data_IF_643834386061
#
_entry.id   IF_643834386061
#
_cell.length_a   1.000
_cell.length_b   1.000
_cell.length_c   1.000
_cell.angle_alpha   90.00
_cell.angle_beta   90.00
_cell.angle_gamma   90.00
#
_symmetry.space_group_name_H-M   'P 1'
#
loop_
_entity.id
_entity.type
_entity.pdbx_description
1 polymer ?
#
# COMPACT_ATOMS: atom_id res chain seq x y z
N UNK A 1 3.20 -24.92 -17.05
CA UNK A 1 4.79 -24.98 -16.63
C UNK A 1 5.05 -23.60 -17.18
N UNK A 2 4.07 -22.69 -16.98
CA UNK A 2 4.55 -21.26 -17.48
C UNK A 2 5.87 -21.05 -17.01
N UNK A 3 7.12 -20.27 -18.33
CA UNK A 3 8.33 -19.67 -18.35
C UNK A 3 8.53 -19.26 -17.46
N UNK A 4 9.75 -18.82 -16.78
CA UNK A 4 9.93 -17.75 -15.55
C UNK A 4 9.93 -16.62 -16.58
N UNK A 5 9.42 -15.49 -16.38
CA UNK A 5 9.94 -14.44 -17.13
C UNK A 5 11.39 -13.80 -16.60
N UNK A 6 12.20 -14.38 -16.86
CA UNK A 6 13.51 -13.71 -17.30
C UNK A 6 13.44 -12.42 -17.73
N UNK A 7 14.16 -11.72 -17.19
CA UNK A 7 14.17 -10.41 -18.27
C UNK A 7 15.22 -10.54 -19.83
N UNK A 8 14.33 -10.02 -20.60
CA UNK A 8 15.02 -10.06 -22.17
C UNK A 8 16.16 -9.12 -21.86
N UNK A 9 17.09 -9.23 -22.81
CA UNK A 9 18.42 -8.41 -23.02
C UNK A 9 18.15 -6.86 -23.50
N UNK A 10 16.97 -6.74 -24.15
CA UNK A 10 16.47 -5.65 -24.50
C UNK A 10 15.69 -4.65 -23.01
N UNK A 11 14.67 -5.20 -22.12
CA UNK A 11 14.96 -5.33 -21.44
C UNK A 11 15.44 -4.58 -20.44
N UNK A 12 16.56 -5.35 -20.22
CA UNK A 12 18.52 -5.08 -19.20
C UNK A 12 19.05 -3.96 -19.94
N UNK A 13 19.21 -3.89 -21.06
CA UNK A 13 19.69 -3.30 -21.67
C UNK A 13 18.67 -1.43 -21.25
N UNK A 14 17.45 -1.08 -21.85
CA UNK A 14 16.37 -0.02 -21.18
C UNK A 14 16.72 0.28 -19.99
N UNK A 15 16.36 -1.00 -18.72
CA UNK A 15 17.02 -0.46 -17.53
C UNK A 15 17.94 -0.07 -17.19
N UNK A 16 19.00 -0.36 -17.64
CA UNK A 16 20.41 0.35 -17.32
C UNK A 16 20.48 1.34 -17.81
N UNK A 17 20.17 2.05 -18.93
CA UNK A 17 20.00 3.43 -19.74
C UNK A 17 19.12 4.11 -18.77
N UNK A 18 17.75 3.95 -18.14
CA UNK A 18 17.17 4.69 -17.16
C UNK A 18 18.22 4.65 -15.86
N UNK A 19 18.57 3.36 -15.02
CA UNK A 19 18.72 3.46 -14.30
C UNK A 19 20.34 4.05 -13.76
N UNK A 20 20.79 4.72 -15.17
CA UNK A 20 21.97 6.01 -14.92
C UNK A 20 21.59 6.85 -15.15
N UNK A 21 20.38 7.42 -14.98
CA UNK A 21 19.48 8.66 -14.80
C UNK A 21 19.37 9.07 -13.26
N UNK A 22 19.71 8.16 -12.19
CA UNK A 22 19.39 8.22 -11.10
C UNK A 22 20.49 9.05 -10.34
N UNK A 23 19.92 10.22 -9.96
CA UNK A 23 20.53 11.60 -8.92
C UNK A 23 21.00 10.52 -8.03
N UNK A 24 20.23 9.81 -6.83
CA UNK A 24 20.95 9.68 -5.61
C UNK A 24 20.53 7.98 -5.96
N UNK A 25 21.55 7.27 -5.22
CA UNK A 25 20.95 6.16 -4.57
C UNK A 25 19.53 4.87 -4.28
N UNK A 26 19.90 4.38 -4.71
CA UNK A 26 18.04 3.71 -4.77
C UNK A 26 18.44 2.25 -3.95
N UNK A 27 17.54 2.21 -2.50
CA UNK A 27 17.58 0.99 -2.11
C UNK A 27 16.18 -0.19 -2.52
N UNK A 28 16.09 -1.32 -2.84
CA UNK A 28 15.26 -2.06 -3.11
C UNK A 28 15.14 -3.10 -2.35
N UNK A 29 14.23 -3.62 -1.57
CA UNK A 29 14.02 -3.98 -0.43
C UNK A 29 13.39 -5.73 -1.42
N UNK A 30 13.65 -6.66 -1.22
CA UNK A 30 12.85 -7.65 -1.58
C UNK A 30 12.83 -9.02 -0.22
N UNK A 31 11.37 -9.11 0.18
CA UNK A 31 10.63 -9.71 0.55
C UNK A 31 11.01 -10.82 -0.14
N UNK A 32 11.21 -12.15 1.09
CA UNK A 32 11.05 -13.66 0.38
C UNK A 32 10.61 -14.45 1.12
N UNK A 33 9.60 -15.15 0.46
CA UNK A 33 9.38 -16.55 1.26
C UNK A 33 10.37 -18.05 0.96
N UNK A 34 9.74 -19.14 1.24
CA UNK A 34 10.84 -19.79 0.67
C UNK A 34 9.95 -20.66 -0.04
N UNK A 35 9.45 -20.47 -0.87
CA UNK A 35 8.84 -20.73 -1.75
C UNK A 35 9.34 -20.38 -2.98
N UNK A 36 8.97 -21.27 -4.41
CA UNK A 36 9.66 -20.90 -5.72
C UNK A 36 9.29 -19.68 -6.33
N UNK A 37 8.00 -18.80 -6.01
CA UNK A 37 7.68 -18.02 -6.33
C UNK A 37 8.76 -17.02 -6.01
N UNK A 38 9.34 -16.68 -4.56
CA UNK A 38 10.37 -15.86 -4.28
C UNK A 38 11.50 -16.19 -4.96
N UNK A 39 11.79 -17.21 -5.08
CA UNK A 39 13.36 -17.53 -6.37
C UNK A 39 13.03 -16.77 -7.38
N UNK A 40 11.45 -16.49 -8.53
CA UNK A 40 11.57 -15.46 -9.28
C UNK A 40 11.65 -14.08 -9.02
N UNK A 41 11.17 -13.64 -7.62
CA UNK A 41 11.06 -12.44 -7.19
C UNK A 41 12.64 -12.21 -7.08
N UNK A 42 13.53 -12.85 -6.62
CA UNK A 42 15.47 -12.71 -6.63
C UNK A 42 15.56 -12.75 -8.05
N UNK A 43 15.25 -13.70 -9.21
CA UNK A 43 15.72 -13.84 -10.38
C UNK A 43 15.41 -12.16 -10.98
N UNK A 44 14.62 -11.61 -10.84
CA UNK A 44 14.02 -10.51 -11.70
C UNK A 44 14.53 -9.15 -11.06
N UNK A 45 14.80 -9.32 -9.65
CA UNK A 45 16.02 -7.95 -8.97
C UNK A 45 17.03 -8.08 -9.36
N UNK A 46 17.68 -9.11 -8.93
CA UNK A 46 19.11 -9.39 -9.12
C UNK A 46 19.93 -9.04 -10.36
N UNK A 47 18.76 -9.13 -11.76
CA UNK A 47 19.83 -8.62 -12.87
C UNK A 47 19.36 -7.09 -13.11
N UNK A 48 18.80 -6.76 -12.23
CA UNK A 48 18.30 -5.09 -12.49
C UNK A 48 19.05 -4.53 -11.35
N UNK A 49 19.28 -5.37 -10.50
CA UNK A 49 20.41 -3.91 -9.30
C UNK A 49 21.45 -4.68 -10.08
N UNK A 50 22.37 -5.62 -10.79
CA UNK A 50 23.66 -5.63 -11.39
C UNK A 50 23.62 -4.52 -12.30
N UNK A 51 22.78 -3.70 -12.66
CA UNK A 51 23.06 -2.74 -14.05
C UNK A 51 23.14 -1.70 -13.84
N UNK A 52 23.22 -1.35 -12.48
CA UNK A 52 23.80 -0.04 -12.04
C UNK A 52 24.31 -0.55 -10.78
N UNK A 53 25.57 0.67 -10.59
CA UNK A 53 25.87 0.63 -9.08
C UNK A 53 24.65 1.90 -8.38
N UNK A 54 24.22 2.53 -8.84
CA UNK A 54 22.69 3.45 -8.44
C UNK A 54 22.06 2.73 -7.70
N UNK A 55 21.22 0.96 -8.20
CA UNK A 55 20.81 0.40 -7.22
C UNK A 55 21.17 -0.31 -6.30
N UNK A 56 20.68 -1.07 -5.21
CA UNK A 56 21.08 -2.14 -4.31
C UNK A 56 19.97 -2.67 -4.10
N UNK A 57 19.62 -4.08 -4.11
CA UNK A 57 18.65 -4.85 -3.57
C UNK A 57 19.32 -5.66 -2.33
N UNK A 58 18.23 -5.17 -1.16
CA UNK A 58 18.40 -6.08 -0.09
C UNK A 58 17.26 -6.83 -0.04
N UNK A 59 17.74 -8.40 0.39
CA UNK A 59 17.04 -9.75 0.53
C UNK A 59 17.06 -9.73 1.95
N UNK A 60 15.44 -9.74 2.48
CA UNK A 60 15.29 -10.26 3.98
C UNK A 60 14.30 -11.55 3.58
N UNK A 61 14.23 -12.90 4.24
CA UNK A 61 14.02 -13.66 4.38
C UNK A 61 12.67 -13.88 5.47
N UNK A 62 11.39 -13.96 5.20
CA UNK A 62 10.26 -14.34 6.35
C UNK A 62 10.43 -15.22 6.98
N UNK A 63 9.94 -16.38 7.94
CA UNK A 63 9.64 -17.60 8.27
C UNK A 63 8.20 -17.58 8.24
N UNK A 64 7.41 -16.57 8.16
CA UNK A 64 5.78 -16.43 8.18
C UNK A 64 5.26 -16.59 6.63
N UNK A 65 3.88 -17.04 6.61
CA UNK A 65 3.10 -17.29 4.83
C UNK A 65 3.27 -16.18 4.19
N UNK A 66 3.74 -14.85 4.89
CA UNK A 66 3.59 -13.25 3.44
C UNK A 66 4.08 -13.87 2.61
N UNK A 67 3.35 -13.48 1.49
CA UNK A 67 3.63 -13.46 -0.08
C UNK A 67 5.22 -12.48 -0.19
N UNK A 68 6.39 -13.19 -0.98
CA UNK A 68 7.03 -12.05 -1.40
C UNK A 68 6.64 -10.87 -2.02
N UNK A 69 7.22 -9.91 -1.89
CA UNK A 69 7.32 -8.86 -2.43
C UNK A 69 8.75 -7.91 -2.97
N UNK A 70 8.52 -6.88 -3.41
CA UNK A 70 9.59 -5.66 -3.75
C UNK A 70 8.87 -4.40 -3.33
N UNK A 71 9.83 -3.99 -2.06
CA UNK A 71 9.18 -2.81 -1.58
C UNK A 71 10.62 -1.45 -2.54
N UNK A 72 9.88 -0.50 -3.32
CA UNK A 72 10.80 0.62 -3.28
C UNK A 72 10.40 1.50 -2.31
N UNK A 73 9.35 1.75 -1.37
CA UNK A 73 9.58 2.47 -0.26
C UNK A 73 8.23 1.94 0.92
N UNK A 74 8.54 2.23 1.73
CA UNK A 74 7.57 1.47 3.18
C UNK A 74 6.10 1.28 3.03
N UNK A 75 5.66 2.50 2.44
CA UNK A 75 4.31 2.28 1.47
C UNK A 75 3.87 2.11 -0.16
N UNK A 76 5.07 1.62 -0.36
CA UNK A 76 5.11 1.10 -1.74
C UNK A 76 5.80 -0.14 -2.11
N UNK A 77 5.10 -0.72 -2.23
CA UNK A 77 5.08 -2.28 -2.23
C UNK A 77 4.77 -2.57 -3.55
N UNK A 78 4.98 -3.92 -4.34
CA UNK A 78 4.60 -5.00 -5.46
C UNK A 78 4.82 -6.59 -4.98
N UNK A 79 3.78 -6.84 -5.36
CA UNK A 79 3.35 -8.08 -5.10
C UNK A 79 3.29 -8.93 -6.69
N UNK A 80 4.15 -8.25 -7.37
CA UNK A 80 4.26 -8.63 -8.78
C UNK A 80 5.68 -8.57 -9.57
N UNK A 81 5.81 -9.26 -10.63
CA UNK A 81 7.20 -9.05 -11.42
C UNK A 81 6.99 -8.10 -12.26
N UNK A 82 7.17 -6.75 -12.36
CA UNK A 82 6.89 -5.96 -13.00
C UNK A 82 7.99 -5.48 -14.55
N UNK A 83 7.58 -6.80 -15.14
CA UNK A 83 8.75 -6.88 -16.71
C UNK A 83 7.77 -6.72 -17.52
N UNK A 84 7.93 -6.65 -18.64
CA UNK A 84 7.01 -6.23 -20.19
C UNK A 84 6.74 -4.80 -19.53
N UNK A 85 5.36 -4.35 -20.18
CA UNK A 85 4.90 -3.30 -20.02
C UNK A 85 4.87 -2.20 -18.96
N UNK A 86 4.87 -3.57 -17.47
CA UNK A 86 4.90 -2.54 -16.24
C UNK A 86 6.43 -2.46 -15.87
N UNK A 87 7.27 -2.59 -16.64
CA UNK A 87 8.71 -2.42 -16.64
C UNK A 87 9.11 -0.88 -16.61
N UNK A 88 8.15 0.08 -17.41
CA UNK A 88 8.32 1.72 -17.85
C UNK A 88 7.94 2.09 -16.13
N UNK A 89 6.91 2.25 -15.94
CA UNK A 89 5.97 2.77 -14.99
C UNK A 89 7.27 2.40 -13.62
N UNK A 90 7.83 1.00 -13.47
CA UNK A 90 8.44 0.54 -12.00
C UNK A 90 9.87 1.38 -12.41
N UNK A 91 10.60 1.48 -13.07
CA UNK A 91 12.13 2.34 -13.52
C UNK A 91 11.32 3.71 -13.43
N UNK A 92 10.12 4.45 -13.70
CA UNK A 92 10.09 5.92 -13.37
C UNK A 92 9.87 6.10 -12.43
N UNK A 93 9.15 4.91 -11.55
CA UNK A 93 9.15 5.42 -10.06
C UNK A 93 10.26 5.63 -9.18
N UNK A 94 11.71 4.99 -9.87
CA UNK A 94 12.94 4.70 -9.17
C UNK A 94 13.61 6.46 -9.31
N UNK A 95 13.18 6.42 -10.32
CA UNK A 95 13.80 8.14 -11.08
C UNK A 95 12.73 9.03 -9.95
N UNK A 96 12.13 8.95 -10.31
CA UNK A 96 11.21 9.73 -9.40
C UNK A 96 11.49 10.52 -7.98
N UNK A 97 11.80 8.73 -7.25
CA UNK A 97 12.36 8.92 -6.11
C UNK A 97 13.64 9.41 -5.90
N UNK A 98 14.33 8.67 -6.76
CA UNK A 98 16.26 9.52 -6.76
C UNK A 98 16.42 10.97 -7.08
N UNK A 99 15.22 11.46 -7.68
CA UNK A 99 14.95 12.74 -7.87
C UNK A 99 14.69 13.90 -7.36
N UNK A 100 13.46 13.23 -6.10
CA UNK A 100 12.31 13.75 -5.55
C UNK A 100 11.21 14.74 -6.30
N UNK A 101 11.29 13.94 -7.31
CA UNK A 101 10.25 14.93 -8.84
C UNK A 101 9.00 14.05 -8.57
N UNK A 102 7.90 14.50 -9.32
CA UNK A 102 6.85 14.45 -9.62
C UNK A 102 6.14 15.37 -10.94
N UNK A 103 5.45 14.13 -11.49
CA UNK A 103 4.58 14.82 -12.55
C UNK A 103 3.21 15.29 -12.36
N UNK A 104 2.99 14.85 -11.12
CA UNK A 104 1.44 15.25 -10.81
C UNK A 104 1.07 16.68 -10.47
N UNK A 105 -0.41 17.00 -10.85
CA UNK A 105 -0.39 18.63 -10.65
C UNK A 105 -0.42 18.80 -9.33
N UNK A 106 0.13 20.33 -9.12
CA UNK A 106 0.10 20.75 -8.15
C UNK A 106 -1.44 20.79 -7.39
N UNK A 107 -2.26 21.30 -7.80
CA UNK A 107 -3.63 20.40 -7.00
C UNK A 107 -3.45 19.27 -6.56
N UNK A 108 -2.97 18.39 -7.27
CA UNK A 108 -3.15 17.12 -6.61
C UNK A 108 -2.26 16.85 -5.42
N UNK A 109 -0.87 17.79 -5.25
CA UNK A 109 0.21 17.58 -4.27
C UNK A 109 -0.75 18.14 -3.06
N UNK A 110 -1.09 19.17 -3.01
CA UNK A 110 -1.98 20.00 -2.30
C UNK A 110 -3.12 19.05 -1.61
N UNK A 111 -3.88 18.74 -2.58
CA UNK A 111 -4.96 17.65 -1.76
C UNK A 111 -4.63 16.50 -1.17
N UNK A 112 -3.59 15.87 -1.52
CA UNK A 112 -2.65 14.87 -0.95
C UNK A 112 -2.04 14.91 0.30
N UNK A 113 -1.95 16.56 0.42
CA UNK A 113 -1.48 17.13 1.74
C UNK A 113 -2.37 17.28 2.83
N UNK A 114 -3.47 17.08 2.39
CA UNK A 114 -4.43 17.02 3.57
C UNK A 114 -5.26 15.61 4.03
N UNK A 115 -4.30 14.41 3.55
CA UNK A 115 -4.24 12.72 3.79
C UNK A 115 -3.50 13.13 5.54
N UNK A 116 -4.02 12.65 5.94
CA UNK A 116 -3.71 12.59 7.70
C UNK A 116 -4.10 11.25 8.15
N UNK A 117 -4.73 9.97 7.64
CA UNK A 117 -4.74 8.96 8.01
C UNK A 117 -4.49 8.16 6.98
N UNK A 118 -3.36 6.89 7.06
CA UNK A 118 -3.05 5.82 6.52
C UNK A 118 -4.85 5.36 5.60
N UNK A 119 -4.07 5.48 4.13
CA UNK A 119 -5.09 5.18 3.48
C UNK A 119 -4.61 3.94 2.93
N UNK A 120 -5.17 2.83 2.52
CA UNK A 120 -4.44 1.52 1.96
C UNK A 120 -4.72 1.45 0.23
N UNK A 121 -4.95 1.65 -0.68
CA UNK A 121 -4.28 0.95 -2.36
C UNK A 121 -4.28 -0.38 -2.38
N UNK A 122 -4.60 -1.13 -2.87
CA UNK A 122 -4.30 -2.26 -3.89
C UNK A 122 -4.52 -2.28 -5.12
N UNK A 123 -3.78 -2.04 -6.15
CA UNK A 123 -3.91 -2.31 -7.38
C UNK A 123 -4.16 -3.70 -7.88
N UNK A 124 -4.80 -4.13 -7.89
CA UNK A 124 -5.67 -5.21 -9.44
C UNK A 124 -4.54 -5.09 -10.88
N UNK A 125 -3.99 -6.01 -11.29
CA UNK A 125 -3.07 -6.04 -12.48
C UNK A 125 -2.84 -7.68 -12.71
N UNK A 126 -2.51 -7.05 -14.17
CA UNK A 126 -2.20 -8.49 -15.06
C UNK A 126 -0.84 -7.89 -16.28
N UNK A 127 0.37 -9.21 -16.08
CA UNK A 127 1.20 -8.90 -17.65
C UNK A 127 0.48 -8.92 -18.75
N UNK A 128 -0.42 -9.22 -19.04
CA UNK A 128 -1.22 -8.98 -20.71
C UNK A 128 -2.01 -7.55 -21.23
N UNK A 129 -2.19 -6.85 -19.21
CA UNK A 129 -3.24 -5.99 -19.56
C UNK A 129 -2.28 -4.78 -20.44
N UNK A 130 -3.06 -3.82 -20.80
CA UNK A 130 -2.41 -2.47 -21.65
C UNK A 130 -2.46 -1.07 -20.92
N UNK A 131 -3.70 -1.21 -20.18
CA UNK A 131 -4.22 -0.12 -19.06
C UNK A 131 -3.49 -0.54 -18.01
N UNK A 132 -2.82 -1.30 -17.36
CA UNK A 132 -2.74 -1.47 -16.11
C UNK A 132 -0.82 -0.54 -16.17
N UNK A 133 -0.13 -0.43 -16.62
CA UNK A 133 0.47 0.39 -16.94
C UNK A 133 0.46 1.82 -16.23
N UNK A 134 -0.52 2.74 -16.97
CA UNK A 134 -1.07 3.50 -17.07
C UNK A 134 -1.11 3.86 -15.59
N UNK A 135 -2.16 2.88 -14.69
CA UNK A 135 -2.58 3.03 -13.77
C UNK A 135 -1.34 3.23 -12.10
N UNK A 136 -0.80 2.14 -12.63
CA UNK A 136 0.57 1.94 -12.15
C UNK A 136 1.29 2.84 -11.92
N UNK A 137 1.46 3.75 -12.81
CA UNK A 137 2.31 5.04 -13.12
C UNK A 137 2.24 5.94 -12.20
N UNK A 138 0.44 6.25 -12.27
CA UNK A 138 -0.35 7.49 -11.53
C UNK A 138 -0.17 7.33 -10.01
N UNK A 139 -0.72 5.93 -9.54
CA UNK A 139 -0.34 5.33 -8.21
C UNK A 139 0.67 5.57 -7.44
N UNK A 140 1.60 4.69 -7.94
CA UNK A 140 3.42 5.29 -7.75
C UNK A 140 3.53 6.36 -7.32
N UNK A 141 3.49 7.39 -8.19
CA UNK A 141 3.63 9.03 -8.29
C UNK A 141 2.68 9.77 -6.76
N UNK A 142 1.36 9.24 -6.83
CA UNK A 142 0.89 9.58 -5.31
C UNK A 142 1.49 9.02 -4.00
N UNK A 143 1.66 7.51 -4.23
CA UNK A 143 2.33 7.36 -3.05
C UNK A 143 3.91 7.93 -2.57
N UNK A 144 4.31 8.37 -4.02
CA UNK A 144 5.98 8.59 -3.41
C UNK A 144 5.57 10.18 -2.92
N UNK A 145 4.56 10.88 -3.17
CA UNK A 145 3.72 12.24 -2.42
C UNK A 145 3.25 12.34 -1.80
N UNK A 146 3.16 10.95 -0.85
CA UNK A 146 1.95 10.95 0.48
C UNK A 146 2.52 9.92 1.24
N UNK A 147 2.55 9.94 2.47
CA UNK A 147 3.17 8.61 3.37
C UNK A 147 1.95 7.95 3.85
N UNK A 148 1.00 8.57 3.87
CA UNK A 148 -0.09 8.08 4.27
C UNK A 148 -1.05 7.18 3.32
N UNK A 149 -0.56 7.32 1.74
CA UNK A 149 -0.98 6.25 0.73
C UNK A 149 0.07 4.98 1.21
N UNK A 150 -0.73 4.04 1.19
CA UNK A 150 -0.27 2.69 1.51
C UNK A 150 -0.55 1.48 0.10
N UNK A 151 0.85 1.79 -0.79
CA UNK A 151 0.37 0.90 -2.03
C UNK A 151 0.70 0.03 -2.27
N UNK A 152 -0.18 -1.08 -2.56
CA UNK A 152 0.15 -2.68 -2.92
C UNK A 152 -0.24 -2.77 -4.47
N UNK A 153 0.96 -2.86 -5.24
CA UNK A 153 0.39 -3.71 -6.97
C UNK A 153 0.76 -4.97 -6.51
N UNK A 154 -0.37 -5.86 -7.31
CA UNK A 154 -0.81 -6.93 -6.91
C UNK A 154 -1.42 -8.15 -8.45
N UNK A 155 -0.37 -8.94 -9.21
CA UNK A 155 -0.41 -9.47 -10.09
C UNK A 155 -1.24 -11.03 -10.00
N UNK A 156 -2.81 -10.53 -10.26
CA UNK A 156 -3.78 -11.39 -10.09
C UNK A 156 -3.37 -13.07 -10.71
N UNK A 157 -2.56 -12.66 -11.34
CA UNK A 157 -2.08 -14.28 -12.31
C UNK A 157 -1.12 -15.00 -11.57
N UNK A 158 -0.39 -14.57 -10.70
CA UNK A 158 0.71 -14.29 -9.21
C UNK A 158 -0.65 -14.91 -8.14
N UNK A 159 -1.19 -13.86 -7.84
CA UNK A 159 -1.66 -14.11 -6.51
C UNK A 159 -3.90 -13.81 -6.53
N UNK A 160 -4.16 -15.25 -7.27
CA UNK A 160 -5.21 -15.41 -7.62
C UNK A 160 -6.13 -15.29 -6.26
N UNK A 161 -5.28 -15.46 -4.98
CA UNK A 161 -6.78 -15.09 -3.57
C UNK A 161 -7.10 -13.78 -3.79
N UNK A 162 -6.61 -12.96 -3.89
CA UNK A 162 -6.62 -11.41 -4.08
C UNK A 162 -7.77 -11.12 -5.25
N UNK A 163 -8.31 -11.80 -6.38
CA UNK A 163 -9.25 -11.53 -7.03
C UNK A 163 -10.18 -12.18 -6.81
N UNK A 164 -10.27 -13.26 -6.45
CA UNK A 164 -11.14 -13.90 -5.26
C UNK A 164 -12.12 -13.28 -4.25
N UNK A 165 -10.97 -12.77 -3.36
CA UNK A 165 -11.52 -12.09 -2.32
C UNK A 165 -12.02 -10.85 -2.21
N UNK A 166 -11.77 -10.52 -3.43
CA UNK A 166 -12.27 -8.61 -3.84
C UNK A 166 -13.40 -9.37 -4.98
N UNK A 167 -13.43 -10.24 -5.32
CA UNK A 167 -14.47 -10.67 -6.88
C UNK A 167 -14.03 -10.01 -8.01
N UNK A 168 -12.58 -9.84 -8.27
CA UNK A 168 -12.27 -9.10 -9.59
C UNK A 168 -12.40 -9.61 -10.87
N UNK A 169 -13.09 -8.96 -11.69
CA UNK A 169 -13.57 -9.50 -13.09
C UNK A 169 -12.74 -8.93 -14.19
N UNK A 170 -11.92 -7.81 -13.59
CA UNK A 170 -11.27 -6.90 -14.75
C UNK A 170 -10.56 -6.49 -13.99
N UNK A 171 -8.95 -5.96 -15.18
CA UNK A 171 -7.57 -4.95 -14.28
C UNK A 171 -7.74 -3.87 -15.58
N UNK A 172 -6.91 -2.81 -15.33
CA UNK A 172 -6.59 -2.76 -13.73
C UNK A 172 -7.84 -2.14 -12.72
N UNK A 173 -7.66 -2.55 -11.90
CA UNK A 173 -8.85 -2.34 -10.32
C UNK A 173 -8.08 -2.25 -8.98
N UNK A 174 -8.62 -1.17 -8.63
CA UNK A 174 -7.86 -0.81 -7.32
C UNK A 174 -9.15 -0.81 -6.26
N UNK A 175 -8.73 -1.40 -5.57
CA UNK A 175 -9.45 -1.79 -3.91
C UNK A 175 -9.05 -0.60 -3.21
N UNK A 176 -9.85 0.45 -2.68
CA UNK A 176 -9.51 1.21 -1.61
C UNK A 176 -9.82 1.20 -0.40
N UNK A 177 -9.33 0.51 0.93
CA UNK A 177 -9.29 0.51 2.43
C UNK A 177 -10.40 -0.79 2.06
N UNK A 178 -9.91 -1.56 1.54
CA UNK A 178 -10.81 -3.00 1.02
C UNK A 178 -12.23 -3.61 0.85
N UNK A 179 -12.72 -1.91 0.55
CA UNK A 179 -14.28 -1.90 0.36
C UNK A 179 -14.85 -0.99 -0.79
N UNK A 180 -13.84 -0.05 -1.16
CA UNK A 180 -14.25 1.13 -2.42
C UNK A 180 -13.84 0.30 -3.68
N UNK A 181 -14.02 -0.28 -4.67
CA UNK A 181 -13.31 -0.36 -6.13
C UNK A 181 -13.56 0.93 -7.52
N UNK A 182 -12.35 0.91 -7.86
CA UNK A 182 -12.60 1.57 -8.87
C UNK A 182 -12.14 0.89 -10.33
N UNK A 183 -12.53 0.71 -10.88
CA UNK A 183 -12.33 -0.54 -12.48
C UNK A 183 -12.12 0.70 -13.69
N UNK A 184 -10.68 -0.01 -14.70
CA UNK A 184 -10.24 0.54 -15.38
C UNK A 184 -9.78 1.65 -15.67
N UNK A 185 -9.39 2.25 -17.03
CA UNK A 185 -8.39 3.39 -16.57
C UNK A 185 -8.94 4.75 -15.69
N UNK A 186 -8.62 5.07 -14.79
CA UNK A 186 -8.54 6.23 -13.76
C UNK A 186 -7.90 7.16 -14.32
N UNK A 187 -8.65 8.38 -14.21
CA UNK A 187 -7.87 9.85 -13.98
C UNK A 187 -7.30 10.19 -12.65
N UNK A 188 -6.67 10.85 -12.84
CA UNK A 188 -5.97 11.37 -11.46
C UNK A 188 -6.76 11.82 -10.86
N UNK A 189 -7.44 13.17 -11.18
CA UNK A 189 -8.75 13.66 -10.19
C UNK A 189 -9.74 12.99 -9.95
N UNK A 190 -10.08 11.90 -10.19
CA UNK A 190 -10.95 10.84 -9.99
C UNK A 190 -10.48 10.32 -8.54
N UNK A 191 -9.12 9.91 -8.89
CA UNK A 191 -8.35 8.95 -8.07
C UNK A 191 -8.38 9.63 -6.90
N UNK A 192 -7.78 10.83 -6.78
CA UNK A 192 -7.34 12.02 -5.57
C UNK A 192 -8.76 12.43 -4.99
N UNK A 193 -9.55 12.57 -5.62
CA UNK A 193 -11.29 12.85 -5.27
C UNK A 193 -11.60 11.85 -3.97
N UNK A 194 -11.44 10.55 -4.53
CA UNK A 194 -11.79 9.24 -3.42
C UNK A 194 -10.99 9.18 -2.77
N UNK A 195 -9.57 9.38 -2.88
CA UNK A 195 -8.97 9.21 -1.72
C UNK A 195 -8.91 10.17 -0.76
N UNK A 196 -9.17 11.41 -0.99
CA UNK A 196 -8.88 12.73 0.09
C UNK A 196 -10.47 12.72 0.78
N UNK A 197 -11.68 12.64 0.05
CA UNK A 197 -13.05 13.05 -0.09
C UNK A 197 -14.03 11.87 0.31
N UNK A 198 -12.88 10.63 1.43
CA UNK A 198 -13.65 9.41 2.35
C UNK A 198 -13.75 10.05 3.79
N UNK A 199 -14.60 9.79 4.57
CA UNK A 199 -14.97 9.86 6.18
C UNK A 199 -13.71 9.13 6.61
N UNK A 200 -13.27 9.17 7.93
CA UNK A 200 -12.66 7.80 8.40
C UNK A 200 -13.60 7.01 8.87
N UNK A 201 -14.77 7.26 9.20
CA UNK A 201 -15.79 6.31 10.09
C UNK A 201 -15.89 5.39 9.17
N UNK A 202 -15.59 5.12 7.68
CA UNK A 202 -15.58 3.80 7.19
C UNK A 202 -14.61 3.07 6.83
N UNK A 203 -13.71 3.61 6.74
CA UNK A 203 -11.95 2.92 6.98
C UNK A 203 -11.98 1.51 7.21
N UNK A 204 -11.31 0.71 7.13
CA UNK A 204 -10.77 -0.43 7.62
C UNK A 204 -9.84 -0.63 8.94
N UNK A 205 -10.53 -2.04 9.36
CA UNK A 205 -9.70 -1.81 10.59
C UNK A 205 -7.92 -1.30 10.40
N UNK A 206 -7.68 -2.14 9.15
CA UNK A 206 -6.11 -2.35 9.12
C UNK A 206 -5.63 -0.45 8.57
N UNK A 207 -6.27 0.63 8.17
CA UNK A 207 -6.04 2.05 8.21
C UNK A 207 -5.56 2.46 9.49
N UNK A 208 -6.43 1.81 11.05
CA UNK A 208 -6.04 2.56 12.01
C UNK A 208 -4.78 1.48 12.54
N UNK A 209 -4.82 0.71 12.29
CA UNK A 209 -3.35 -0.11 13.05
C UNK A 209 -2.36 0.43 12.64
N UNK A 210 -1.87 0.97 11.80
CA UNK A 210 -0.46 1.29 11.93
C UNK A 210 -0.46 2.89 12.91
N UNK A 211 -1.24 3.82 13.24
CA UNK A 211 -1.59 4.37 13.78
C UNK A 211 -1.55 4.46 15.30
N UNK A 212 -1.81 2.93 15.59
CA UNK A 212 -1.80 2.77 16.61
C UNK A 212 -0.65 2.02 17.05
N UNK A 213 -0.28 1.66 16.07
CA UNK A 213 1.23 0.71 16.42
C UNK A 213 2.46 2.10 16.51
N UNK A 214 2.22 3.32 15.43
CA UNK A 214 3.22 4.55 16.18
C UNK A 214 3.49 4.91 17.25
N UNK A 215 2.01 4.47 18.10
CA UNK A 215 1.69 5.25 19.47
C UNK A 215 0.85 5.92 19.36
N UNK A 216 0.67 6.63 18.06
CA UNK A 216 -0.66 7.64 18.03
C UNK A 216 -1.75 8.24 18.44
N UNK A 217 -1.99 7.40 19.50
CA UNK A 217 -3.48 7.31 20.10
C UNK A 217 -3.97 8.82 20.42
N UNK A 218 -3.12 9.70 20.61
CA UNK A 218 -3.60 11.06 21.25
C UNK A 218 -4.71 11.33 19.68
N UNK A 219 -3.94 11.00 18.37
CA UNK A 219 -4.33 11.78 16.95
C UNK A 219 -5.35 11.04 16.53
N UNK A 220 -5.82 9.98 17.03
CA UNK A 220 -6.44 8.79 16.88
C UNK A 220 -8.29 9.31 17.25
N UNK A 221 -7.63 9.55 18.68
CA UNK A 221 -8.66 9.95 19.68
C UNK A 221 -9.06 11.06 18.92
N UNK A 222 -8.32 12.58 19.12
CA UNK A 222 -8.43 13.63 18.23
C UNK A 222 -9.05 13.69 17.35
N UNK A 223 -9.29 12.71 16.22
CA UNK A 223 -9.50 12.85 14.97
C UNK A 223 -11.52 12.41 15.19
N UNK A 224 -11.22 11.32 16.15
CA UNK A 224 -12.92 10.74 16.83
C UNK A 224 -13.55 12.10 17.07
N UNK A 225 -12.91 12.61 18.41
CA UNK A 225 -13.41 14.09 18.77
C UNK A 225 -13.35 14.89 17.52
N UNK A 226 -12.84 15.41 16.93
CA UNK A 226 -13.50 16.52 15.76
C UNK A 226 -14.36 16.03 14.74
N UNK A 227 -14.48 14.45 14.44
CA UNK A 227 -16.15 14.11 13.82
C UNK A 227 -17.50 13.91 14.72
N UNK A 228 -16.99 14.33 15.97
CA UNK A 228 -18.07 13.73 16.93
C UNK A 228 -18.52 12.01 16.60
N UNK A 229 -17.44 11.06 16.10
CA UNK A 229 -17.85 9.77 15.69
C UNK A 229 -17.45 9.10 16.18
N UNK A 230 -16.78 7.90 16.61
CA UNK A 230 -16.43 6.76 17.45
C UNK A 230 -16.03 5.62 15.82
N UNK A 231 -14.64 5.05 15.23
CA UNK A 231 -14.71 4.75 14.25
C UNK A 231 -15.49 3.39 14.18
N UNK A 232 -16.18 2.38 13.69
CA UNK A 232 -15.90 1.37 14.04
C UNK A 232 -14.97 0.67 13.50
N UNK A 233 -14.20 0.65 12.29
CA UNK A 233 -13.53 0.11 12.05
C UNK A 233 -12.18 0.28 13.04
N UNK A 234 -12.17 1.50 13.99
CA UNK A 234 -10.97 0.88 15.06
C UNK A 234 -11.19 0.02 16.22
N UNK A 235 -12.36 0.35 16.28
CA UNK A 235 -13.13 -0.29 17.54
C UNK A 235 -12.74 -1.83 17.39
N UNK A 236 -12.39 -2.53 15.93
CA UNK A 236 -12.48 -3.75 15.53
C UNK A 236 -11.06 -4.21 15.93
N UNK A 237 -10.59 -3.08 16.12
CA UNK A 237 -8.40 -3.77 16.86
C UNK A 237 -7.96 -3.74 18.39
N UNK A 238 -9.40 -4.17 18.95
CA UNK A 238 -9.72 -4.15 20.35
C UNK A 238 -9.98 -5.58 20.20
N UNK A 239 -10.16 -6.36 19.36
CA UNK A 239 -9.63 -8.56 19.17
C UNK A 239 -8.55 -8.58 17.98
N UNK A 240 -7.74 -7.53 17.94
CA UNK A 240 -6.79 -7.92 16.61
C UNK A 240 -5.92 -8.91 17.47
N UNK A 241 -5.50 -9.89 16.66
CA UNK A 241 -4.60 -10.83 17.47
C UNK A 241 -3.43 -10.69 18.19
N UNK A 242 -2.89 -9.33 17.16
CA UNK A 242 -1.84 -8.49 17.84
C UNK A 242 -1.92 -7.98 19.24
N UNK A 243 -1.17 -8.35 20.20
CA UNK A 243 -1.76 -7.23 21.66
C UNK A 243 -0.77 -6.31 21.80
N UNK A 244 0.20 -5.75 20.94
CA UNK A 244 0.39 -4.52 20.97
C UNK A 244 -0.69 -3.63 20.23
N UNK A 245 -1.55 -4.09 19.63
CA UNK A 245 -2.26 -3.40 18.69
C UNK A 245 -3.50 -3.32 19.57
N UNK A 246 -4.24 -4.32 20.34
CA UNK A 246 -5.37 -3.91 21.43
C UNK A 246 -4.96 -2.97 22.45
N UNK A 247 -3.35 -3.20 22.80
CA UNK A 247 -3.35 -2.08 23.98
C UNK A 247 -3.34 -0.70 23.14
N UNK A 248 -2.49 -0.18 21.84
CA UNK A 248 -2.97 0.76 21.28
C UNK A 248 -3.98 1.51 21.46
N UNK A 249 -4.95 0.61 21.30
CA UNK A 249 -6.27 0.97 20.98
C UNK A 249 -7.44 1.35 22.73
N UNK A 250 -6.66 0.10 23.59
CA UNK A 250 -6.76 0.55 24.71
C UNK A 250 -6.38 2.42 25.57
N UNK A 251 -5.31 2.73 24.73
CA UNK A 251 -5.09 3.96 24.96
C UNK A 251 -5.61 4.87 24.38
N UNK A 252 -6.27 4.88 23.63
CA UNK A 252 -6.92 5.41 22.24
C UNK A 252 -8.48 5.79 22.96
N UNK A 253 -8.93 5.21 24.08
CA UNK A 253 -10.05 4.62 24.21
C UNK A 253 -9.90 5.58 25.95
N UNK A 254 -8.78 5.33 26.73
CA UNK A 254 -8.46 6.67 27.35
C UNK A 254 -8.33 8.04 27.06
N UNK A 255 -7.60 7.80 26.29
CA UNK A 255 -7.32 9.67 25.48
C UNK A 255 -9.16 9.61 25.25
N UNK A 256 -9.56 9.39 24.56
CA UNK A 256 -10.95 9.69 24.25
C UNK A 256 -12.15 9.93 25.24
N UNK A 257 -11.73 9.27 26.25
CA UNK A 257 -12.33 9.15 28.07
C UNK A 257 -12.45 10.44 28.43
N UNK A 258 -11.06 11.37 28.61
CA UNK A 258 -10.00 12.28 28.63
C UNK A 258 -11.00 13.25 28.16
N UNK A 259 -11.07 13.49 26.63
CA UNK A 259 -11.62 14.33 25.79
C UNK A 259 -12.77 14.35 25.38
N UNK A 260 -13.51 13.81 24.96
CA UNK A 260 -15.03 13.53 25.00
C UNK A 260 -15.42 12.20 25.86
N UNK A 261 -15.90 12.24 27.11
CA UNK A 261 -16.86 11.17 27.98
C UNK A 261 -17.94 10.93 27.60
N UNK A 262 -18.88 11.89 26.45
CA UNK A 262 -20.13 11.65 25.67
C UNK A 262 -19.74 10.18 24.91
N UNK A 263 -18.17 10.68 23.85
CA UNK A 263 -18.18 9.70 23.27
C UNK A 263 -18.20 8.33 23.87
N UNK A 264 -17.02 8.26 24.64
CA UNK A 264 -16.70 6.65 25.05
C UNK A 264 -17.93 6.36 25.70
N UNK A 265 -19.53 6.71 25.73
CA UNK A 265 -20.28 6.03 26.48
C UNK A 265 -20.87 5.30 24.93
N UNK A 266 -20.87 5.79 23.77
CA UNK A 266 -21.61 4.94 22.66
C UNK A 266 -20.43 3.56 22.05
N UNK A 267 -19.62 3.32 23.00
CA UNK A 267 -18.67 2.40 23.32
C UNK A 267 -18.82 1.44 23.83
N UNK A 268 -19.29 1.38 25.12
CA UNK A 268 -19.95 0.42 26.21
C UNK A 268 -20.90 -0.66 25.39
N UNK A 269 -21.76 -0.55 24.54
CA UNK A 269 -22.14 -1.55 24.07
C UNK A 269 -21.50 -2.74 23.04
N UNK A 270 -20.79 -2.26 22.51
CA UNK A 270 -19.46 -2.83 21.63
C UNK A 270 -18.86 -3.62 22.98
N UNK A 271 -18.23 -2.84 23.48
CA UNK A 271 -17.11 -3.68 24.79
C UNK A 271 -18.38 -4.95 25.43
N UNK A 272 -19.38 -4.54 25.68
CA UNK A 272 -20.18 -5.80 26.37
C UNK A 272 -20.21 -6.75 25.53
N UNK A 273 -20.46 -6.54 24.11
CA UNK A 273 -20.46 -7.79 23.22
C UNK A 273 -19.59 -8.84 23.45
N UNK A 274 -18.38 -7.77 23.61
CA UNK A 274 -16.69 -8.41 23.24
C UNK A 274 -16.78 -9.46 24.74
N UNK A 275 -17.34 -9.16 25.65
CA UNK A 275 -17.13 -9.95 27.40
C UNK A 275 -18.24 -11.07 27.24
N UNK A 276 -19.17 -10.81 26.10
CA UNK A 276 -19.94 -12.07 26.53
C UNK A 276 -19.64 -13.38 24.77
N UNK A 277 -18.97 -13.10 24.26
CA UNK A 277 -18.07 -13.66 23.18
C UNK A 277 -17.17 -14.87 23.62
N UNK A 278 -16.29 -14.67 25.03
CA UNK A 278 -15.82 -15.27 25.93
C UNK A 278 -15.61 -17.04 26.17
#
# INVERSE_FOLDING_TARGET
MRTMTVLTYQELESARSALETLQNPGVIKVNLTRDDLAKQFRQFIEPLASASSMVQAIYTTYLEDDPPTIEIRSNLRYMALPGGREMAPFLQTLIYRSRSETSLAERTLSRLATLITPTQVEVMVSPTCPHCPIVVGLVNQLALASIYLEVTIIDITLFADFAEKYSIRAVPTLVIDGQDQLVGNISEDLLVDKLTNQSPATFHPDSFKKIVKEGDAEKLAGMMVADADVYGGALQLLTDPDWSVRMGMMVVLEELAERSPVLVQSVYPYLVELLDHE
#
